data_IF_334750887521
#
_entry.id   IF_334750887521
#
_cell.length_a   1.000
_cell.length_b   1.000
_cell.length_c   1.000
_cell.angle_alpha   90.00
_cell.angle_beta   90.00
_cell.angle_gamma   90.00
#
_symmetry.space_group_name_H-M   'P 1'
#
loop_
_entity.id
_entity.type
_entity.pdbx_description
1 polymer ?
#
# COMPACT_ATOMS: atom_id res chain seq x y z
N UNK A 1 47.82 -45.43 38.20
CA UNK A 1 46.61 -44.23 37.82
C UNK A 1 45.81 -44.22 38.65
N UNK A 2 45.48 -43.88 39.41
CA UNK A 2 43.67 -43.87 40.45
C UNK A 2 42.77 -43.66 39.36
N UNK A 3 41.88 -44.07 39.17
CA UNK A 3 40.73 -44.35 38.35
C UNK A 3 39.97 -42.88 39.43
N UNK A 4 40.13 -41.60 39.36
CA UNK A 4 38.99 -41.16 39.77
C UNK A 4 37.52 -41.58 38.79
N UNK A 5 36.65 -42.42 39.70
CA UNK A 5 35.38 -42.81 39.36
C UNK A 5 34.94 -41.52 39.74
N UNK A 6 34.07 -40.76 39.14
CA UNK A 6 32.91 -39.73 39.05
C UNK A 6 31.98 -39.86 39.85
N UNK A 7 31.55 -41.46 40.10
CA UNK A 7 30.59 -41.57 41.51
C UNK A 7 31.55 -41.97 42.88
N UNK A 8 32.67 -41.88 42.80
CA UNK A 8 33.61 -41.76 43.89
C UNK A 8 34.03 -40.78 44.52
N UNK A 9 33.42 -39.48 43.78
CA UNK A 9 33.75 -37.88 44.19
C UNK A 9 32.64 -37.63 44.43
N UNK A 10 31.60 -37.55 44.06
CA UNK A 10 30.40 -37.38 44.49
C UNK A 10 29.71 -38.33 45.78
N UNK A 11 30.17 -38.89 45.97
CA UNK A 11 29.67 -39.49 47.12
C UNK A 11 30.42 -39.22 48.74
N UNK A 12 31.55 -38.41 48.36
CA UNK A 12 33.04 -37.73 49.52
C UNK A 12 32.45 -36.18 49.61
N UNK A 13 30.93 -35.83 48.68
CA UNK A 13 30.77 -33.90 49.73
C UNK A 13 29.85 -34.12 48.82
N UNK A 14 28.58 -35.01 49.97
CA UNK A 14 27.34 -34.71 49.50
C UNK A 14 26.58 -33.26 49.87
N UNK A 15 26.93 -32.17 50.47
CA UNK A 15 26.81 -30.68 50.47
C UNK A 15 26.90 -30.03 49.54
N UNK A 16 28.40 -30.33 48.75
CA UNK A 16 28.51 -29.62 47.22
C UNK A 16 27.80 -30.11 46.15
N UNK A 17 27.33 -31.09 45.97
CA UNK A 17 26.12 -31.80 44.95
C UNK A 17 24.91 -31.57 45.43
N UNK A 18 24.34 -31.29 46.40
CA UNK A 18 23.42 -30.36 46.95
C UNK A 18 23.28 -29.18 46.89
N UNK A 19 24.14 -28.71 46.86
CA UNK A 19 24.18 -26.67 46.57
C UNK A 19 24.07 -26.81 44.98
N UNK A 20 24.71 -27.48 44.27
CA UNK A 20 24.97 -27.68 43.21
C UNK A 20 23.11 -28.01 42.03
N UNK A 21 23.16 -29.04 42.88
CA UNK A 21 21.37 -29.45 42.62
C UNK A 21 20.48 -27.87 42.13
N UNK A 22 20.87 -27.46 43.78
CA UNK A 22 19.87 -26.35 44.05
C UNK A 22 20.06 -25.52 43.22
N UNK A 23 21.45 -25.21 42.55
CA UNK A 23 22.22 -24.06 41.86
C UNK A 23 21.06 -23.80 40.30
N UNK A 24 20.84 -25.33 39.95
CA UNK A 24 20.90 -26.28 38.67
C UNK A 24 19.10 -25.88 38.84
N UNK A 25 18.12 -26.41 40.08
CA UNK A 25 17.00 -26.06 40.24
C UNK A 25 16.46 -24.71 40.14
N UNK A 26 17.48 -24.17 40.88
CA UNK A 26 16.81 -22.07 40.62
C UNK A 26 17.16 -21.42 39.05
N UNK A 27 18.18 -22.02 38.62
CA UNK A 27 18.72 -21.56 37.09
C UNK A 27 17.34 -22.02 36.10
N UNK A 28 16.32 -23.10 36.41
CA UNK A 28 15.73 -23.97 36.11
C UNK A 28 14.31 -23.23 36.38
N UNK A 29 13.73 -22.74 37.75
CA UNK A 29 12.59 -21.85 37.60
C UNK A 29 12.68 -20.59 36.96
N UNK A 30 14.15 -19.73 37.35
CA UNK A 30 14.35 -18.80 36.19
C UNK A 30 14.33 -18.64 34.83
N UNK A 31 14.62 -19.39 34.01
CA UNK A 31 14.79 -20.10 33.06
C UNK A 31 13.09 -20.07 32.73
N UNK A 32 12.23 -21.03 33.58
CA UNK A 32 11.09 -20.91 33.13
C UNK A 32 9.71 -19.91 33.06
N UNK A 33 10.39 -19.04 34.12
CA UNK A 33 9.49 -17.79 34.34
C UNK A 33 10.02 -16.47 33.20
N UNK A 34 10.93 -16.62 32.06
CA UNK A 34 11.65 -15.63 31.59
C UNK A 34 11.37 -16.52 29.80
N UNK A 35 10.72 -18.09 29.96
CA UNK A 35 10.27 -18.48 28.42
C UNK A 35 9.63 -17.43 27.88
N UNK A 36 9.91 -16.96 26.59
CA UNK A 36 8.70 -16.53 25.62
C UNK A 36 7.73 -17.32 25.40
N UNK A 37 6.21 -17.46 25.49
CA UNK A 37 5.31 -18.39 25.25
C UNK A 37 5.03 -17.70 23.64
N UNK A 38 5.01 -18.56 22.58
CA UNK A 38 4.53 -18.49 21.39
C UNK A 38 3.46 -19.08 21.10
N UNK A 39 2.52 -19.16 20.58
CA UNK A 39 1.33 -19.88 20.11
C UNK A 39 1.65 -20.63 18.63
N UNK A 40 2.66 -20.43 18.00
CA UNK A 40 3.53 -20.67 16.51
C UNK A 40 4.92 -20.65 16.73
N UNK A 41 5.86 -21.72 16.13
CA UNK A 41 6.43 -21.69 15.87
C UNK A 41 6.64 -20.37 14.44
N UNK A 42 8.06 -19.86 14.80
CA UNK A 42 8.39 -18.68 13.36
C UNK A 42 8.66 -19.25 12.26
N UNK A 43 7.67 -18.90 11.19
CA UNK A 43 7.50 -19.48 10.01
C UNK A 43 8.21 -18.45 8.99
N UNK A 44 9.26 -17.81 8.99
CA UNK A 44 10.00 -17.32 7.92
C UNK A 44 10.31 -18.05 6.28
N UNK A 45 8.84 -17.82 5.83
CA UNK A 45 8.60 -18.22 4.53
C UNK A 45 8.95 -16.78 3.64
N UNK A 46 10.14 -16.73 3.15
CA UNK A 46 10.95 -15.61 2.29
C UNK A 46 9.78 -15.60 1.27
N UNK A 47 9.35 -14.74 0.94
CA UNK A 47 8.20 -14.65 -0.48
C UNK A 47 8.18 -12.74 -0.31
N UNK A 48 8.27 -12.71 -1.68
CA UNK A 48 8.25 -11.62 -2.18
C UNK A 48 7.00 -11.23 -3.06
N UNK A 49 6.12 -9.88 -3.15
CA UNK A 49 5.23 -10.19 -3.99
C UNK A 49 5.53 -8.84 -4.84
N UNK A 50 5.02 -8.46 -6.18
CA UNK A 50 5.00 -7.42 -7.02
C UNK A 50 3.30 -7.36 -7.23
N UNK A 51 2.39 -5.86 -6.84
CA UNK A 51 1.30 -5.75 -7.20
C UNK A 51 1.38 -4.70 -8.44
N UNK A 52 0.89 -4.47 -9.44
CA UNK A 52 0.64 -3.57 -10.58
C UNK A 52 -0.66 -3.72 -11.11
N UNK A 53 -1.13 -2.58 -11.20
CA UNK A 53 -3.09 -2.44 -11.82
C UNK A 53 -2.77 -1.60 -13.19
N UNK A 54 -3.65 -2.73 -13.84
CA UNK A 54 -4.18 -1.55 -15.01
C UNK A 54 -5.59 -1.41 -15.48
N UNK A 55 -6.13 -0.56 -15.31
CA UNK A 55 -7.96 -0.56 -15.03
C UNK A 55 -8.09 -0.63 -16.47
N UNK A 56 -9.27 -1.01 -16.24
CA UNK A 56 -9.99 -1.82 -17.49
C UNK A 56 -9.54 -2.26 -18.86
N UNK A 57 -8.35 -3.53 -18.28
CA UNK A 57 -7.55 -4.14 -19.28
C UNK A 57 -8.15 -5.80 -18.89
N UNK A 58 -8.14 -6.77 -19.81
CA UNK A 58 -8.67 -8.11 -19.99
C UNK A 58 -7.51 -8.70 -19.01
N UNK A 59 -7.76 -10.03 -18.20
CA UNK A 59 -6.84 -10.89 -17.61
C UNK A 59 -5.83 -11.14 -18.52
N UNK A 60 -5.71 -11.55 -20.15
CA UNK A 60 -4.91 -12.12 -20.68
C UNK A 60 -4.05 -10.87 -21.56
N UNK A 61 -4.63 -9.69 -21.33
CA UNK A 61 -4.08 -8.51 -22.03
C UNK A 61 -3.18 -8.19 -20.66
N UNK A 62 -3.28 -8.16 -19.38
CA UNK A 62 -2.72 -7.97 -18.18
C UNK A 62 -1.48 -8.73 -18.27
N UNK A 63 -1.70 -10.06 -18.79
CA UNK A 63 -0.74 -11.12 -18.59
C UNK A 63 0.30 -10.80 -19.80
N UNK A 64 0.08 -10.39 -20.57
CA UNK A 64 0.63 -10.17 -22.10
C UNK A 64 1.85 -8.74 -21.45
N UNK A 65 1.16 -7.81 -20.97
CA UNK A 65 1.65 -6.31 -20.88
C UNK A 65 2.35 -6.44 -19.93
N UNK A 66 2.50 -7.00 -18.88
CA UNK A 66 2.72 -6.77 -17.38
C UNK A 66 3.74 -7.87 -16.58
N UNK A 67 2.42 -8.92 -16.75
CA UNK A 67 3.48 -10.33 -16.04
C UNK A 67 4.45 -10.57 -16.77
N UNK A 68 4.09 -10.62 -18.04
CA UNK A 68 5.51 -11.29 -18.80
C UNK A 68 6.79 -10.66 -18.64
N UNK A 69 6.24 -9.43 -19.22
CA UNK A 69 7.37 -8.51 -18.66
C UNK A 69 8.42 -8.75 -17.61
N UNK A 70 7.89 -8.43 -16.17
CA UNK A 70 7.82 -8.52 -14.97
C UNK A 70 8.77 -10.24 -14.82
N UNK A 71 7.60 -11.26 -15.32
CA UNK A 71 8.85 -12.65 -15.08
C UNK A 71 9.93 -12.55 -16.26
N UNK A 72 10.03 -12.03 -16.76
CA UNK A 72 11.48 -11.90 -17.65
C UNK A 72 12.24 -10.99 -16.86
N UNK A 73 11.99 -10.28 -16.69
CA UNK A 73 13.24 -9.58 -15.66
C UNK A 73 13.68 -9.90 -14.43
N UNK A 74 12.59 -10.46 -13.52
CA UNK A 74 12.99 -11.42 -12.19
C UNK A 74 13.53 -12.39 -12.46
N UNK A 75 13.54 -13.56 -13.26
CA UNK A 75 13.81 -14.74 -13.66
C UNK A 75 15.29 -14.96 -13.81
N UNK A 76 15.84 -13.68 -13.74
CA UNK A 76 17.22 -13.76 -14.13
C UNK A 76 17.58 -13.49 -12.10
N UNK A 77 17.24 -13.33 -11.67
CA UNK A 77 17.58 -12.80 -10.07
C UNK A 77 17.93 -14.04 -9.60
N UNK A 78 19.41 -14.43 -8.78
CA UNK A 78 19.65 -15.51 -8.29
C UNK A 78 19.11 -14.87 -6.71
N UNK A 79 18.38 -16.48 -5.95
CA UNK A 79 17.90 -16.15 -4.86
C UNK A 79 16.62 -16.69 -5.12
N UNK A 80 15.77 -16.29 -6.28
CA UNK A 80 14.44 -16.73 -6.60
C UNK A 80 14.33 -18.32 -7.12
N UNK A 81 13.23 -19.33 -6.25
CA UNK A 81 13.29 -20.22 -6.56
C UNK A 81 11.77 -20.32 -7.61
N UNK A 82 10.76 -19.83 -7.03
CA UNK A 82 9.05 -20.10 -7.74
C UNK A 82 8.88 -18.66 -8.06
N UNK A 83 8.31 -18.92 -9.35
CA UNK A 83 7.19 -17.23 -9.51
C UNK A 83 5.76 -18.37 -9.91
N UNK A 84 4.52 -17.48 -8.91
CA UNK A 84 3.58 -17.54 -9.67
C UNK A 84 3.12 -16.28 -9.69
N UNK A 85 1.94 -16.24 -10.91
CA UNK A 85 1.37 -14.65 -11.35
C UNK A 85 -0.11 -14.96 -11.03
N UNK A 86 -0.75 -14.46 -10.47
CA UNK A 86 -2.20 -14.31 -10.38
C UNK A 86 -2.61 -13.09 -10.79
N UNK A 87 -3.78 -12.64 -12.13
CA UNK A 87 -4.02 -12.27 -12.60
C UNK A 87 -5.42 -12.23 -12.52
N UNK A 88 -6.45 -10.64 -12.00
CA UNK A 88 -7.82 -10.43 -12.18
C UNK A 88 -7.84 -9.26 -13.12
N UNK A 89 -9.04 -8.98 -13.45
CA UNK A 89 -9.56 -7.90 -14.07
C UNK A 89 -9.05 -6.86 -13.06
N UNK A 90 -7.69 -5.57 -13.87
CA UNK A 90 -7.48 -4.70 -14.12
C UNK A 90 -6.30 -4.43 -12.95
N UNK A 91 -6.07 -5.99 -12.45
CA UNK A 91 -4.78 -6.12 -11.34
C UNK A 91 -4.06 -7.46 -11.15
N UNK A 92 -2.71 -7.05 -11.69
CA UNK A 92 -1.87 -8.39 -11.64
C UNK A 92 -0.76 -8.91 -9.76
N UNK A 93 -0.83 -9.78 -9.15
CA UNK A 93 -0.65 -10.34 -8.10
C UNK A 93 1.13 -10.98 -8.85
N UNK A 94 2.16 -10.81 -8.69
CA UNK A 94 3.38 -11.69 -8.80
C UNK A 94 3.94 -12.17 -7.42
N UNK A 95 3.85 -13.57 -7.58
CA UNK A 95 4.59 -13.78 -6.29
C UNK A 95 5.71 -14.42 -6.52
N UNK A 96 7.08 -14.30 -6.26
CA UNK A 96 8.31 -14.60 -5.66
C UNK A 96 8.32 -15.61 -4.49
N UNK A 97 8.75 -16.55 -4.41
CA UNK A 97 9.23 -17.82 -3.68
C UNK A 97 10.76 -17.81 -3.74
N UNK A 98 11.75 -17.44 -2.40
CA UNK A 98 12.91 -16.95 -2.65
C UNK A 98 13.22 -18.58 -1.78
N UNK A 99 14.61 -19.12 -2.50
CA UNK A 99 15.58 -20.24 -1.81
C UNK A 99 15.46 -20.29 -0.55
N UNK A 100 15.63 -21.17 0.37
CA UNK A 100 15.96 -21.58 1.66
C UNK A 100 17.10 -20.52 1.91
N UNK A 101 17.43 -19.54 2.82
CA UNK A 101 18.89 -18.96 2.80
C UNK A 101 19.04 -17.66 2.33
N UNK A 102 18.15 -17.80 1.85
CA UNK A 102 18.60 -16.34 0.59
C UNK A 102 18.22 -14.95 1.44
N UNK A 103 18.79 -13.86 1.18
CA UNK A 103 18.84 -12.58 1.90
C UNK A 103 17.60 -11.89 1.32
N UNK A 104 16.06 -11.77 2.02
CA UNK A 104 15.06 -11.01 1.43
C UNK A 104 15.42 -9.53 0.86
N UNK A 105 16.07 -9.07 1.77
CA UNK A 105 16.03 -7.15 1.64
C UNK A 105 17.12 -7.67 0.21
N UNK A 106 18.23 -8.00 0.30
CA UNK A 106 18.73 -8.01 -0.99
C UNK A 106 17.97 -8.42 -2.49
N UNK A 107 17.47 -9.45 -2.16
CA UNK A 107 16.90 -10.13 -3.04
C UNK A 107 15.41 -9.39 -3.69
N UNK A 108 14.82 -8.39 -2.36
CA UNK A 108 13.98 -7.32 -2.70
C UNK A 108 14.52 -5.64 -4.00
N UNK A 109 16.05 -5.85 -3.23
CA UNK A 109 16.57 -4.59 -3.89
C UNK A 109 17.02 -5.02 -5.75
N UNK A 110 17.44 -6.47 -5.59
CA UNK A 110 17.59 -6.77 -6.89
C UNK A 110 16.25 -6.69 -7.97
N UNK A 111 15.05 -7.22 -7.18
CA UNK A 111 14.34 -7.17 -7.93
C UNK A 111 13.67 -5.87 -8.09
N UNK A 112 13.80 -5.22 -7.55
CA UNK A 112 12.95 -3.33 -7.60
C UNK A 112 13.85 -2.79 -8.56
N UNK A 113 15.30 -3.77 -8.86
CA UNK A 113 16.05 -2.52 -9.74
C UNK A 113 15.76 -3.39 -11.21
N UNK A 114 15.28 -4.59 -11.34
CA UNK A 114 15.27 -5.39 -12.40
C UNK A 114 13.79 -4.96 -12.77
N UNK A 115 12.66 -4.58 -12.12
CA UNK A 115 11.37 -3.94 -12.73
C UNK A 115 11.85 -2.32 -12.74
N UNK A 116 12.78 -1.93 -12.29
CA UNK A 116 13.44 -0.01 -13.09
C UNK A 116 13.60 -0.46 -14.10
N UNK A 117 14.44 -1.16 -14.54
CA UNK A 117 14.92 -1.50 -15.95
C UNK A 117 14.26 -1.65 -16.84
N UNK A 118 12.69 -2.57 -16.87
CA UNK A 118 12.07 -2.62 -17.84
C UNK A 118 11.04 -1.58 -17.53
N UNK A 119 10.47 -0.64 -16.73
CA UNK A 119 9.86 0.29 -16.37
C UNK A 119 9.34 1.13 -18.11
N UNK A 120 10.23 1.15 -19.15
CA UNK A 120 9.35 1.86 -20.35
C UNK A 120 9.18 0.87 -21.16
N UNK A 121 9.30 -0.38 -20.62
CA UNK A 121 8.43 -1.48 -21.68
C UNK A 121 7.26 -2.19 -20.65
N UNK A 122 6.58 -1.38 -19.75
CA UNK A 122 5.07 -1.28 -19.02
C UNK A 122 4.37 0.11 -19.91
N UNK A 123 2.66 -0.50 -20.12
CA UNK A 123 2.20 0.64 -20.18
C UNK A 123 2.15 1.94 -19.40
N UNK A 124 2.46 3.32 -20.38
CA UNK A 124 2.81 4.15 -19.39
C UNK A 124 1.17 4.58 -18.17
N UNK A 125 0.11 4.08 -18.63
CA UNK A 125 -1.03 4.12 -17.93
C UNK A 125 -1.16 3.04 -16.92
N UNK A 126 -0.85 2.07 -16.83
CA UNK A 126 -0.42 1.11 -15.82
C UNK A 126 0.05 1.76 -14.33
N UNK A 127 -0.39 1.32 -12.93
CA UNK A 127 0.40 1.87 -11.81
C UNK A 127 1.46 1.25 -11.79
N UNK A 128 2.91 2.10 -11.09
CA UNK A 128 3.85 1.58 -10.82
C UNK A 128 4.20 0.35 -10.12
N UNK A 129 4.55 -0.84 -10.30
CA UNK A 129 4.71 -1.64 -10.16
C UNK A 129 5.53 -1.62 -8.04
N UNK A 130 4.66 -2.31 -7.20
CA UNK A 130 4.88 -2.10 -6.07
C UNK A 130 5.10 -3.22 -5.55
N UNK A 131 6.54 -3.87 -5.50
CA UNK A 131 7.02 -4.68 -4.27
C UNK A 131 7.08 -4.45 -2.81
N UNK A 132 6.40 -5.62 -1.96
CA UNK A 132 6.12 -5.69 -0.57
C UNK A 132 6.48 -7.14 -0.13
N UNK A 133 7.32 -7.55 1.02
CA UNK A 133 7.42 -8.40 2.02
C UNK A 133 6.02 -8.92 2.30
N UNK A 134 6.33 -10.69 1.76
CA UNK A 134 4.29 -11.30 2.55
C UNK A 134 5.24 -11.54 4.04
N UNK A 135 4.34 -11.27 4.90
CA UNK A 135 5.01 -11.53 6.28
C UNK A 135 3.95 -11.99 6.56
N UNK A 136 4.18 -13.77 7.01
CA UNK A 136 2.84 -14.39 7.75
C UNK A 136 2.24 -13.77 8.94
N UNK A 137 3.20 -13.33 9.36
CA UNK A 137 3.17 -12.53 11.22
C UNK A 137 2.39 -11.42 11.25
N UNK A 138 2.40 -10.59 9.74
CA UNK A 138 1.41 -9.29 9.65
C UNK A 138 -0.23 -9.34 9.54
N UNK A 139 -0.66 -10.71 10.03
CA UNK A 139 -2.20 -10.69 10.61
C UNK A 139 -2.25 -9.78 11.79
N UNK A 140 -3.50 -9.10 11.29
CA UNK A 140 -4.07 -7.96 12.06
C UNK A 140 -3.82 -8.66 13.49
N UNK A 141 -3.41 -7.70 14.71
CA UNK A 141 -3.73 -7.99 15.86
C UNK A 141 -4.72 -7.48 16.88
N UNK A 142 -5.45 -6.61 16.41
CA UNK A 142 -6.92 -6.13 16.94
C UNK A 142 -7.12 -5.60 15.70
N UNK A 143 -9.17 -5.93 15.42
CA UNK A 143 -9.80 -5.54 14.77
C UNK A 143 -10.73 -4.21 15.71
N UNK A 144 -10.83 -3.32 15.25
CA UNK A 144 -11.94 -2.00 15.66
C UNK A 144 -13.48 -1.99 14.94
N UNK A 145 -14.27 -2.24 14.84
CA UNK A 145 -15.50 -1.70 13.82
C UNK A 145 -15.71 -0.05 14.60
N UNK A 146 -16.10 0.33 13.44
CA UNK A 146 -16.61 2.15 13.98
C UNK A 146 -18.07 1.72 13.29
N UNK A 147 -18.87 1.87 14.32
CA UNK A 147 -20.60 2.42 14.21
C UNK A 147 -21.25 3.58 14.80
N UNK A 148 -22.16 4.10 14.03
CA UNK A 148 -23.30 5.48 14.44
C UNK A 148 -24.39 5.81 13.66
N UNK A 149 -25.49 5.55 14.61
CA UNK A 149 -26.79 5.80 14.00
C UNK A 149 -26.90 6.76 13.00
N UNK A 150 -26.14 7.98 13.49
CA UNK A 150 -26.60 9.33 13.06
C UNK A 150 -25.51 9.66 12.10
N UNK A 151 -24.52 9.00 11.27
CA UNK A 151 -23.60 9.02 10.36
C UNK A 151 -24.00 8.35 9.53
N UNK A 152 -23.24 9.18 8.11
CA UNK A 152 -23.06 8.36 6.71
C UNK A 152 -21.95 6.96 6.76
N UNK A 153 -21.84 6.43 5.82
CA UNK A 153 -20.81 4.95 5.71
C UNK A 153 -19.64 5.82 5.40
N UNK A 154 -19.85 6.88 4.71
CA UNK A 154 -19.02 7.55 4.14
C UNK A 154 -17.60 8.48 5.31
N UNK A 155 -18.85 9.35 5.64
CA UNK A 155 -18.30 10.32 6.90
C UNK A 155 -17.62 9.25 7.98
N UNK A 156 -18.04 8.27 8.46
CA UNK A 156 -17.78 6.92 9.27
C UNK A 156 -15.81 6.53 9.10
N UNK A 157 -16.28 6.26 7.31
CA UNK A 157 -14.89 5.97 6.71
C UNK A 157 -14.00 6.93 6.86
N UNK A 158 -14.10 8.20 6.72
CA UNK A 158 -13.13 9.69 7.13
C UNK A 158 -12.75 9.92 7.96
N UNK A 159 -13.87 9.87 9.62
CA UNK A 159 -13.35 9.27 10.82
C UNK A 159 -12.12 8.29 11.45
N UNK A 160 -12.56 7.30 10.57
CA UNK A 160 -11.53 5.90 10.22
C UNK A 160 -10.15 6.62 10.20
N UNK A 161 -10.16 6.78 8.82
CA UNK A 161 -8.99 7.11 7.91
C UNK A 161 -7.84 8.48 8.80
N UNK A 162 -8.75 9.57 8.98
CA UNK A 162 -8.24 11.24 9.33
C UNK A 162 -7.78 10.96 10.88
N UNK A 163 -8.82 10.24 11.64
CA UNK A 163 -8.28 10.23 12.75
C UNK A 163 -8.11 8.69 13.64
N UNK A 164 -8.62 7.87 13.93
CA UNK A 164 -8.50 6.76 13.98
C UNK A 164 -6.97 6.37 13.77
N UNK A 165 -6.86 6.00 12.32
CA UNK A 165 -5.51 5.57 11.61
C UNK A 165 -4.25 6.38 12.36
N UNK A 166 -4.40 7.72 12.04
CA UNK A 166 -3.97 8.87 12.02
C UNK A 166 -3.36 8.75 13.51
N UNK A 167 -4.02 8.47 14.39
CA UNK A 167 -3.98 8.17 16.26
C UNK A 167 -3.60 7.08 16.51
N UNK A 168 -3.74 5.72 15.60
CA UNK A 168 -2.74 4.65 15.93
C UNK A 168 -1.56 4.00 15.63
N UNK A 169 -1.54 4.81 14.69
CA UNK A 169 0.27 5.01 13.77
C UNK A 169 0.77 5.81 14.79
N UNK A 170 0.64 6.39 15.67
CA UNK A 170 1.85 7.17 16.75
C UNK A 170 2.18 6.25 17.44
N UNK A 171 1.62 5.17 18.03
CA UNK A 171 1.87 3.99 18.95
C UNK A 171 3.20 3.46 18.22
N UNK A 172 4.41 3.79 19.59
CA UNK A 172 5.59 3.09 19.53
C UNK A 172 4.97 1.59 19.25
N UNK A 173 6.10 1.00 17.79
CA UNK A 173 6.03 -0.63 17.62
C UNK A 173 4.56 -0.84 16.88
N UNK A 174 3.62 0.35 16.72
CA UNK A 174 2.87 -0.34 15.26
C UNK A 174 3.18 0.01 14.30
N UNK A 175 2.90 -1.31 13.65
CA UNK A 175 3.85 -1.19 11.89
C UNK A 175 2.78 -0.91 10.87
N UNK A 176 1.28 -0.69 10.82
CA UNK A 176 0.37 -0.19 10.09
C UNK A 176 -1.05 0.15 11.14
N UNK A 177 -1.93 0.91 10.58
CA UNK A 177 -3.27 0.64 10.59
C UNK A 177 -4.43 0.91 9.34
N UNK A 178 -5.38 0.36 9.28
CA UNK A 178 -5.73 0.01 7.91
C UNK A 178 -7.04 0.32 8.19
N UNK A 179 -7.98 1.31 7.64
CA UNK A 179 -9.48 1.04 7.54
C UNK A 179 -10.30 0.61 6.20
N UNK A 180 -10.67 -0.47 6.86
CA UNK A 180 -11.45 -1.50 5.58
C UNK A 180 -13.45 -1.35 5.77
N UNK A 181 -13.93 -1.34 3.87
CA UNK A 181 -15.15 -1.02 4.28
C UNK A 181 -15.62 0.28 4.01
N UNK A 182 -17.01 0.71 4.32
CA UNK A 182 -17.06 2.06 4.12
C UNK A 182 -17.67 2.76 3.21
N UNK A 183 -18.06 3.56 2.65
CA UNK A 183 -18.25 4.54 1.31
C UNK A 183 -17.00 4.76 0.91
N UNK A 184 -15.99 5.09 -0.32
CA UNK A 184 -15.23 5.97 -0.71
C UNK A 184 -15.94 6.84 -1.62
N UNK A 185 -15.73 8.36 -1.74
CA UNK A 185 -16.41 9.06 -2.31
C UNK A 185 -15.48 9.62 -3.54
N UNK A 186 -16.32 9.55 -4.70
CA UNK A 186 -15.52 9.77 -5.75
C UNK A 186 -16.35 10.34 -6.75
N UNK A 187 -15.70 11.30 -7.32
CA UNK A 187 -16.54 12.03 -8.32
C UNK A 187 -16.68 11.45 -10.03
N UNK A 188 -17.40 11.28 -10.34
CA UNK A 188 -17.96 10.65 -11.45
C UNK A 188 -18.24 11.91 -12.95
N UNK A 189 -17.38 11.82 -14.10
CA UNK A 189 -17.91 13.21 -14.76
C UNK A 189 -18.36 12.24 -16.42
N UNK A 190 -18.97 12.32 -16.54
CA UNK A 190 -20.03 11.59 -17.69
C UNK A 190 -20.30 11.92 -18.99
N UNK A 191 -18.88 11.43 -19.80
CA UNK A 191 -18.78 12.48 -20.85
C UNK A 191 -20.30 12.26 -21.78
N UNK A 192 -20.44 13.08 -22.77
CA UNK A 192 -21.56 12.65 -23.44
C UNK A 192 -20.94 12.92 -25.11
N UNK A 193 -20.66 11.87 -25.77
CA UNK A 193 -20.17 11.87 -27.19
C UNK A 193 -19.92 12.54 -28.12
N UNK A 194 -21.58 12.91 -28.07
CA UNK A 194 -22.51 13.76 -29.12
C UNK A 194 -22.12 15.11 -29.29
N UNK A 195 -22.25 15.76 -28.00
CA UNK A 195 -21.31 17.17 -27.50
C UNK A 195 -19.97 17.33 -27.73
N UNK A 196 -18.96 16.38 -26.88
CA UNK A 196 -18.15 16.67 -27.80
C UNK A 196 -17.91 16.51 -29.29
N UNK A 197 -18.46 15.88 -30.02
CA UNK A 197 -17.81 15.84 -30.98
C UNK A 197 -18.47 17.22 -31.75
N UNK A 198 -19.50 17.57 -31.40
CA UNK A 198 -20.20 19.45 -31.45
C UNK A 198 -19.17 20.44 -31.71
N UNK A 199 -18.05 20.19 -30.58
CA UNK A 199 -16.90 21.20 -29.96
C UNK A 199 -15.60 21.01 -30.16
N UNK A 200 -15.46 19.94 -31.39
CA UNK A 200 -14.16 19.52 -32.15
C UNK A 200 -13.30 18.61 -30.64
N UNK A 201 -14.06 18.43 -29.36
CA UNK A 201 -13.14 18.02 -28.12
C UNK A 201 -13.18 16.53 -28.06
N UNK A 202 -11.73 15.87 -27.79
CA UNK A 202 -12.01 14.96 -27.67
C UNK A 202 -11.84 14.44 -25.69
N UNK A 203 -12.37 13.25 -25.19
CA UNK A 203 -11.83 12.79 -23.58
C UNK A 203 -10.46 13.09 -23.14
N UNK A 204 -9.72 13.44 -24.13
CA UNK A 204 -8.20 13.58 -23.45
C UNK A 204 -8.17 15.27 -23.14
N UNK A 205 -8.63 15.80 -23.87
CA UNK A 205 -8.92 17.57 -23.72
C UNK A 205 -9.55 17.92 -22.36
N UNK A 206 -10.93 17.42 -22.06
CA UNK A 206 -10.93 17.15 -20.91
C UNK A 206 -10.20 16.62 -19.74
N UNK A 207 -9.39 15.93 -19.23
CA UNK A 207 -8.51 15.12 -18.69
C UNK A 207 -7.41 15.89 -18.83
N UNK A 208 -6.54 16.58 -19.57
CA UNK A 208 -5.93 17.61 -19.39
C UNK A 208 -6.24 19.36 -18.77
N UNK A 209 -7.31 19.32 -19.04
CA UNK A 209 -7.60 20.69 -18.71
C UNK A 209 -8.22 20.49 -17.05
N UNK A 210 -8.59 19.08 -16.86
CA UNK A 210 -8.45 19.19 -14.98
C UNK A 210 -7.15 19.16 -14.50
N UNK A 211 -6.42 18.23 -14.95
CA UNK A 211 -4.99 18.41 -14.04
C UNK A 211 -4.05 19.32 -14.49
N UNK A 212 -4.64 20.74 -15.35
CA UNK A 212 -3.87 21.60 -15.51
C UNK A 212 -4.58 23.13 -14.70
N UNK A 213 -5.97 22.71 -13.99
CA UNK A 213 -6.16 23.30 -13.38
C UNK A 213 -6.81 22.94 -11.96
N UNK A 214 -5.98 21.68 -11.72
CA UNK A 214 -6.33 21.03 -10.42
C UNK A 214 -4.98 21.14 -9.76
N UNK A 215 -4.16 21.92 -9.59
CA UNK A 215 -2.53 22.02 -8.92
C UNK A 215 -2.21 23.01 -8.08
N UNK A 216 -1.93 23.09 -6.97
CA UNK A 216 -1.57 24.04 -6.34
C UNK A 216 0.09 24.48 -6.45
N UNK A 217 -0.27 26.21 -6.99
CA UNK A 217 1.74 26.20 -7.61
C UNK A 217 1.86 27.71 -6.61
N UNK A 218 2.78 27.29 -5.61
CA UNK A 218 3.68 28.32 -5.39
C UNK A 218 4.08 29.53 -6.29
N UNK A 219 3.55 30.63 -6.06
CA UNK A 219 3.83 31.83 -6.96
C UNK A 219 5.27 32.46 -6.83
N UNK A 220 5.83 32.35 -5.89
CA UNK A 220 6.87 32.73 -5.11
C UNK A 220 6.51 33.88 -3.86
N UNK A 221 7.56 34.78 -3.21
CA UNK A 221 7.38 35.47 -2.04
C UNK A 221 7.45 37.15 -2.67
N UNK A 222 6.55 37.68 -2.05
CA UNK A 222 6.70 39.32 -2.54
C UNK A 222 7.28 39.94 -0.69
N UNK A 223 8.34 40.43 -1.20
CA UNK A 223 8.73 41.32 0.24
C UNK A 223 8.14 42.45 -0.04
N UNK A 224 7.42 43.06 1.72
CA UNK A 224 6.96 44.04 1.67
C UNK A 224 7.78 44.50 2.74
N UNK A 225 8.63 45.80 2.89
CA UNK A 225 9.10 46.22 3.96
C UNK A 225 10.25 45.03 5.16
N UNK A 226 10.02 44.32 5.54
CA UNK A 226 11.14 43.56 6.42
C UNK A 226 10.01 42.34 6.07
N UNK A 227 9.10 42.02 5.49
CA UNK A 227 7.59 41.20 5.77
C UNK A 227 7.87 40.17 4.39
N UNK A 228 8.07 38.77 4.71
CA UNK A 228 8.18 37.92 3.58
C UNK A 228 6.84 37.35 3.58
N UNK A 229 5.84 37.63 2.46
CA UNK A 229 4.98 37.14 2.12
C UNK A 229 4.72 35.98 1.35
N UNK A 230 4.44 34.89 1.47
CA UNK A 230 4.09 33.48 0.16
C UNK A 230 3.27 34.35 -0.43
N UNK A 231 2.97 33.89 -1.43
CA UNK A 231 2.01 34.44 -2.55
C UNK A 231 1.69 32.83 -3.21
N UNK A 232 0.46 32.25 -3.05
CA UNK A 232 0.43 31.22 -3.55
C UNK A 232 -0.47 31.45 -4.39
N UNK A 233 -1.15 30.61 -5.81
CA UNK A 233 -2.56 30.12 -6.56
C UNK A 233 -2.89 28.96 -5.38
N UNK A 234 -4.10 29.05 -5.58
CA UNK A 234 -4.75 27.73 -4.59
C UNK A 234 -5.73 27.49 -5.95
N UNK A 235 -5.86 26.14 -6.65
CA UNK A 235 -6.27 26.20 -8.03
C UNK A 235 -7.26 25.11 -7.76
N UNK A 236 -6.86 24.10 -6.37
CA UNK A 236 -7.48 23.29 -6.24
C UNK A 236 -8.68 22.90 -6.07
N UNK A 237 -9.37 21.97 -6.62
CA UNK A 237 -11.16 22.19 -6.51
C UNK A 237 -11.47 21.98 -5.19
N UNK A 238 -13.03 22.01 -4.89
CA UNK A 238 -13.87 22.28 -3.33
C UNK A 238 -14.90 21.43 -3.89
N UNK A 239 -15.33 21.88 -4.42
CA UNK A 239 -16.89 21.26 -4.85
C UNK A 239 -16.84 21.15 -6.32
N UNK A 240 -18.13 20.36 -6.49
CA UNK A 240 -18.81 19.41 -7.74
C UNK A 240 -18.62 20.47 -8.78
N UNK A 241 -19.22 21.89 -8.32
CA UNK A 241 -19.78 23.14 -9.50
C UNK A 241 -18.08 23.42 -9.76
N UNK A 242 -17.23 23.35 -9.07
CA UNK A 242 -15.54 24.16 -9.60
C UNK A 242 -15.19 23.06 -10.62
N UNK A 243 -15.42 21.99 -10.55
CA UNK A 243 -14.72 20.95 -11.78
C UNK A 243 -16.02 21.21 -13.03
N UNK A 244 -17.47 21.24 -12.75
CA UNK A 244 -18.43 21.55 -14.08
C UNK A 244 -17.74 22.86 -14.63
N UNK A 245 -17.75 23.67 -13.76
CA UNK A 245 -17.17 24.98 -14.39
C UNK A 245 -15.95 25.35 -14.62
N UNK A 246 -15.12 24.41 -14.67
CA UNK A 246 -13.77 23.97 -16.02
C UNK A 246 -13.75 24.51 -17.11
N UNK A 247 -13.19 25.51 -17.98
CA UNK A 247 -12.93 25.82 -18.84
C UNK A 247 -11.94 24.68 -19.69
N UNK A 248 -12.43 23.53 -20.79
CA UNK A 248 -11.93 22.64 -21.50
C UNK A 248 -11.20 23.61 -22.50
N UNK A 249 -11.85 24.06 -23.33
CA UNK A 249 -11.81 25.27 -24.10
C UNK A 249 -12.63 26.03 -24.54
N UNK A 250 -11.76 27.16 -25.65
CA UNK A 250 -12.07 28.54 -26.30
C UNK A 250 -13.04 28.34 -27.69
N UNK A 251 -13.94 28.32 -28.25
CA UNK A 251 -14.42 27.65 -28.97
C UNK A 251 -14.29 29.12 -30.32
N UNK A 252 -14.07 28.81 -31.60
CA UNK A 252 -13.39 30.01 -32.32
C UNK A 252 -14.25 31.49 -32.25
N UNK A 253 -15.23 31.39 -31.76
CA UNK A 253 -16.11 32.40 -31.39
C UNK A 253 -16.04 33.17 -29.98
N UNK A 254 -14.96 32.80 -29.80
CA UNK A 254 -14.49 33.15 -28.27
C UNK A 254 -15.53 32.95 -26.94
N UNK A 255 -16.00 32.12 -26.85
CA UNK A 255 -17.20 31.45 -25.96
C UNK A 255 -16.59 30.38 -25.25
N UNK A 256 -16.19 30.28 -24.13
CA UNK A 256 -15.68 29.47 -22.99
C UNK A 256 -16.25 28.03 -23.38
N UNK A 257 -16.17 26.83 -23.38
CA UNK A 257 -16.70 26.04 -23.42
C UNK A 257 -15.82 25.16 -21.94
N UNK A 258 -17.34 25.02 -20.90
CA UNK A 258 -16.99 24.06 -19.66
C UNK A 258 -17.25 22.73 -19.57
N UNK A 259 -17.04 22.03 -18.67
CA UNK A 259 -16.98 20.52 -18.93
C UNK A 259 -18.64 20.01 -18.48
N UNK A 260 -19.18 21.41 -18.05
CA UNK A 260 -20.77 20.64 -17.69
C UNK A 260 -21.32 20.87 -19.22
N UNK A 261 -20.88 21.76 -20.30
CA UNK A 261 -21.56 21.58 -21.62
C UNK A 261 -21.29 20.34 -22.31
N UNK A 262 -19.80 19.93 -22.08
CA UNK A 262 -19.81 18.13 -22.51
C UNK A 262 -19.49 16.85 -21.66
N UNK A 263 -20.08 17.19 -20.08
CA UNK A 263 -20.32 16.15 -19.61
C UNK A 263 -21.48 16.64 -18.14
N UNK A 264 -21.72 15.46 -17.63
CA UNK A 264 -22.01 15.82 -16.35
C UNK A 264 -21.25 15.37 -15.01
N UNK A 265 -21.48 15.76 -14.30
CA UNK A 265 -20.38 15.89 -13.05
C UNK A 265 -21.74 15.20 -11.84
N UNK A 266 -21.10 14.33 -11.20
CA UNK A 266 -22.21 13.71 -10.36
C UNK A 266 -21.20 13.47 -9.21
N UNK A 267 -21.58 13.67 -7.85
CA UNK A 267 -20.65 13.37 -6.36
C UNK A 267 -21.49 12.17 -6.62
N UNK A 268 -20.25 10.77 -5.99
CA UNK A 268 -20.84 9.36 -5.89
C UNK A 268 -19.96 8.78 -5.17
N UNK A 269 -19.91 7.11 -5.13
CA UNK A 269 -19.43 6.59 -4.24
C UNK A 269 -18.52 5.59 -4.87
N UNK A 270 -17.25 4.73 -4.50
CA UNK A 270 -16.80 4.04 -5.95
C UNK A 270 -17.67 2.84 -5.35
N UNK A 271 -17.24 2.01 -6.30
CA UNK A 271 -18.17 0.89 -6.30
C UNK A 271 -17.88 -0.29 -5.12
N UNK A 272 -18.86 -0.96 -4.18
CA UNK A 272 -17.81 -1.45 -2.95
C UNK A 272 -17.67 -2.91 -3.55
N UNK A 273 -16.37 -3.08 -3.23
CA UNK A 273 -15.75 -4.13 -3.61
C UNK A 273 -15.28 -5.17 -2.13
N UNK A 274 -15.84 -4.45 -1.29
CA UNK A 274 -15.65 -5.01 0.16
C UNK A 274 -17.02 -4.88 1.03
N UNK A 275 -17.46 -5.76 1.77
CA UNK A 275 -18.39 -5.09 3.07
C UNK A 275 -17.84 -5.84 3.92
N UNK A 276 -17.79 -5.32 5.13
CA UNK A 276 -17.71 -5.82 6.57
C UNK A 276 -19.14 -5.24 7.52
N UNK A 277 -19.45 -6.30 7.91
CA UNK A 277 -20.35 -6.53 8.90
C UNK A 277 -19.89 -6.63 10.54
N UNK A 278 -20.68 -6.29 11.31
CA UNK A 278 -20.50 -6.14 12.43
C UNK A 278 -21.57 -7.53 13.16
#
# INVERSE_FOLDING_TARGET
MKQFSVAGGILKRPITVIMMTLIVIGFGVFSLTNLKVTLYPSLNIPVLAVSSGYNNVSPEDINRLIVNPIEGAVSAIEGIETLEARVSRGNAFVILRLREGSDIRKTELKVRKAIDQIRGELPDQAQEPVIFQFDPESRPIMRLSIDADNRGLDELRNIGIETVETRLERIEGLASAETQGGLERRIYIDVTPMKLAQHNLSPADIQNALRQNNVQLPIGNVVADRINYSVRAQSTYQTVDQIANTIVNISENGVPIRIKDVADVSDGFTEVTSLVKV
#
